data_IF_621666342532
#
_entry.id   IF_621666342532
#
_cell.length_a   1.000
_cell.length_b   1.000
_cell.length_c   1.000
_cell.angle_alpha   90.00
_cell.angle_beta   90.00
_cell.angle_gamma   90.00
#
_symmetry.space_group_name_H-M   'P 1'
#
loop_
_entity.id
_entity.type
_entity.pdbx_description
1 polymer ?
#
# COMPACT_ATOMS: atom_id res chain seq x y z
N UNK A 1 -25.95 -33.00 15.78
CA UNK A 1 -24.54 -32.27 16.47
C UNK A 1 -23.85 -31.31 15.59
N UNK A 2 -23.12 -30.25 15.57
CA UNK A 2 -23.42 -28.64 15.59
C UNK A 2 -22.26 -28.97 14.45
N UNK A 3 -22.02 -28.69 12.83
CA UNK A 3 -20.94 -29.00 12.44
C UNK A 3 -19.82 -27.86 12.88
N UNK A 4 -19.82 -26.73 13.43
CA UNK A 4 -18.68 -25.94 14.55
C UNK A 4 -18.19 -26.70 15.36
N UNK A 5 -18.62 -27.53 16.13
CA UNK A 5 -18.22 -28.73 17.13
C UNK A 5 -17.09 -29.30 16.28
N UNK A 6 -17.34 -29.68 14.93
CA UNK A 6 -16.62 -30.63 14.30
C UNK A 6 -15.67 -30.01 13.60
N UNK A 7 -15.49 -28.71 12.74
CA UNK A 7 -14.65 -27.84 12.27
C UNK A 7 -13.33 -27.44 13.65
N UNK A 8 -14.08 -26.85 14.94
CA UNK A 8 -13.34 -26.61 16.20
C UNK A 8 -12.31 -27.88 16.74
N UNK A 9 -12.85 -29.17 16.58
CA UNK A 9 -12.23 -30.98 16.59
C UNK A 9 -10.84 -30.79 16.01
N UNK A 10 -11.65 -30.70 14.59
CA UNK A 10 -10.30 -30.73 13.06
C UNK A 10 -9.50 -29.99 13.51
N UNK A 11 -9.04 -28.81 14.04
CA UNK A 11 -8.09 -27.54 13.60
C UNK A 11 -7.80 -28.06 15.34
N UNK A 12 -8.17 -28.19 16.38
CA UNK A 12 -7.79 -28.75 18.08
C UNK A 12 -6.87 -29.85 17.32
N UNK A 13 -7.07 -31.09 16.79
CA UNK A 13 -6.03 -32.02 16.41
C UNK A 13 -5.06 -31.79 15.38
N UNK A 14 -5.29 -31.21 14.22
CA UNK A 14 -3.93 -30.36 13.57
C UNK A 14 -2.91 -29.85 14.58
N UNK A 15 -3.74 -28.81 15.58
CA UNK A 15 -2.96 -28.10 16.09
C UNK A 15 -2.08 -28.88 16.84
N UNK A 16 -2.64 -29.87 17.94
CA UNK A 16 -1.68 -30.54 18.47
C UNK A 16 -0.27 -31.33 17.82
N UNK A 17 -0.79 -31.84 16.62
CA UNK A 17 0.43 -32.62 15.86
C UNK A 17 1.30 -31.17 15.18
N UNK A 18 0.96 -30.32 15.17
CA UNK A 18 2.12 -28.90 14.26
C UNK A 18 3.76 -29.61 14.40
N UNK A 19 4.04 -29.63 16.28
CA UNK A 19 5.19 -29.70 16.60
C UNK A 19 5.73 -31.36 16.11
N UNK A 20 5.16 -32.33 16.33
CA UNK A 20 5.23 -33.67 16.60
C UNK A 20 5.04 -34.60 15.30
N UNK A 21 4.06 -34.03 14.54
CA UNK A 21 4.17 -34.41 13.12
C UNK A 21 3.74 -33.57 12.05
N UNK A 22 4.45 -32.57 11.52
CA UNK A 22 3.33 -31.52 10.66
C UNK A 22 2.74 -32.24 9.09
N UNK A 23 3.41 -33.68 8.88
CA UNK A 23 2.42 -33.91 7.42
C UNK A 23 1.26 -34.43 7.64
N UNK A 24 1.17 -34.92 9.57
CA UNK A 24 -0.38 -35.56 9.76
C UNK A 24 -0.94 -34.50 9.97
N UNK A 25 -0.32 -33.15 10.74
CA UNK A 25 -1.23 -32.08 10.80
C UNK A 25 -2.11 -31.32 9.45
N UNK A 26 -1.25 -31.10 8.58
CA UNK A 26 -1.77 -31.09 7.31
C UNK A 26 -2.63 -31.44 6.98
N UNK A 27 -2.54 -32.81 6.93
CA UNK A 27 -3.31 -33.98 6.31
C UNK A 27 -4.96 -34.00 7.41
N UNK A 28 -4.82 -33.54 8.46
CA UNK A 28 -6.05 -33.19 9.22
C UNK A 28 -6.73 -31.88 8.84
N UNK A 29 -5.67 -30.27 8.33
CA UNK A 29 -6.52 -29.91 7.60
C UNK A 29 -6.84 -29.64 6.42
N UNK A 30 -6.28 -30.22 5.58
CA UNK A 30 -6.77 -30.97 4.16
C UNK A 30 -7.98 -31.52 4.20
N UNK A 31 -8.39 -32.63 5.35
CA UNK A 31 -9.75 -32.96 5.36
C UNK A 31 -10.89 -32.01 6.06
N UNK A 32 -10.35 -31.47 7.07
CA UNK A 32 -11.20 -30.05 7.60
C UNK A 32 -11.74 -29.24 6.66
N UNK A 33 -10.52 -28.84 5.37
CA UNK A 33 -11.40 -27.82 4.21
C UNK A 33 -12.17 -28.69 3.05
N UNK A 34 -11.76 -29.91 3.29
CA UNK A 34 -12.79 -30.54 1.64
C UNK A 34 -14.27 -30.85 2.71
N UNK A 35 -14.23 -30.90 4.10
CA UNK A 35 -15.36 -31.35 4.73
C UNK A 35 -16.33 -30.12 4.95
N UNK A 36 -15.43 -28.79 4.95
CA UNK A 36 -15.83 -27.28 5.74
C UNK A 36 -14.99 -26.56 4.78
N UNK A 37 -15.26 -25.89 3.66
CA UNK A 37 -14.57 -25.33 2.49
C UNK A 37 -14.88 -23.33 3.05
N UNK A 38 -16.11 -23.70 3.60
CA UNK A 38 -16.52 -22.06 3.79
C UNK A 38 -15.83 -21.90 5.19
N UNK A 39 -15.67 -22.61 6.03
CA UNK A 39 -14.98 -22.29 7.37
C UNK A 39 -14.12 -21.57 7.36
N UNK A 40 -13.80 -19.90 7.80
CA UNK A 40 -13.18 -19.61 7.79
C UNK A 40 -11.56 -20.33 8.92
N UNK A 41 -12.48 -20.81 9.81
CA UNK A 41 -11.03 -21.02 10.87
C UNK A 41 -10.18 -22.35 10.50
N UNK A 42 -11.10 -23.00 9.84
CA UNK A 42 -9.42 -24.08 8.92
C UNK A 42 -9.15 -23.78 8.27
N UNK A 43 -9.53 -22.37 7.44
CA UNK A 43 -8.60 -21.75 6.03
C UNK A 43 -7.75 -21.02 6.98
N UNK A 44 -8.12 -20.54 8.24
CA UNK A 44 -6.70 -19.30 9.21
C UNK A 44 -5.64 -20.12 9.36
N UNK A 45 -6.24 -21.72 10.03
CA UNK A 45 -5.26 -22.13 10.83
C UNK A 45 -4.19 -22.74 10.08
N UNK A 46 -4.47 -23.46 8.38
CA UNK A 46 -3.57 -23.66 7.42
C UNK A 46 -2.51 -22.47 6.94
N UNK A 47 -3.62 -21.30 7.04
CA UNK A 47 -2.51 -20.28 6.98
C UNK A 47 -1.70 -20.03 8.18
N UNK A 48 -1.40 -19.94 8.85
CA UNK A 48 -1.03 -19.93 10.24
C UNK A 48 -0.03 -20.81 10.51
N UNK A 49 0.16 -22.36 9.88
CA UNK A 49 0.78 -23.64 10.20
C UNK A 49 2.14 -22.52 9.06
N UNK A 50 1.51 -22.93 7.25
CA UNK A 50 1.89 -22.83 6.59
C UNK A 50 3.45 -21.13 6.93
N UNK A 51 2.70 -19.98 7.10
CA UNK A 51 3.31 -19.22 8.20
C UNK A 51 4.24 -18.93 8.87
N UNK A 52 4.09 -20.04 9.91
CA UNK A 52 5.28 -20.23 10.70
C UNK A 52 6.23 -21.10 10.30
N UNK A 53 6.04 -22.00 9.28
CA UNK A 53 6.74 -22.49 8.75
C UNK A 53 7.74 -21.93 7.76
N UNK A 54 7.62 -20.77 7.34
CA UNK A 54 8.27 -20.10 6.98
C UNK A 54 7.74 -20.09 5.30
N UNK A 55 7.31 -21.21 4.86
CA UNK A 55 6.68 -21.48 3.60
C UNK A 55 5.62 -20.04 3.00
N UNK A 56 6.57 -19.40 2.28
CA UNK A 56 5.57 -17.87 2.10
C UNK A 56 5.10 -18.01 0.90
N UNK A 57 5.79 -19.03 0.27
CA UNK A 57 4.56 -19.10 -1.29
C UNK A 57 3.40 -19.62 -1.17
N UNK A 58 3.09 -20.68 -0.13
CA UNK A 58 2.03 -21.39 -0.02
C UNK A 58 1.36 -20.63 1.05
N UNK A 59 1.67 -19.71 1.88
CA UNK A 59 1.30 -19.23 3.09
C UNK A 59 -0.23 -18.18 2.21
N UNK A 60 1.35 -17.17 1.22
CA UNK A 60 0.38 -16.11 0.63
C UNK A 60 -0.56 -16.29 -0.51
N UNK A 61 -0.37 -17.65 -0.90
CA UNK A 61 -2.02 -18.06 -1.62
C UNK A 61 -3.01 -18.61 -0.94
N UNK A 62 -2.76 -19.25 0.66
CA UNK A 62 -3.96 -19.24 1.43
C UNK A 62 -4.42 -18.39 1.87
N UNK A 63 -3.72 -17.30 2.03
CA UNK A 63 -4.03 -15.50 2.77
C UNK A 63 -5.00 -15.10 1.41
N UNK A 64 -4.36 -14.82 -0.06
CA UNK A 64 -5.07 -14.76 -1.18
C UNK A 64 -6.51 -15.51 -1.29
N UNK A 65 -6.38 -16.48 -0.80
CA UNK A 65 -8.10 -17.64 -0.88
C UNK A 65 -8.95 -16.96 0.02
N UNK A 66 -8.07 -16.61 1.59
CA UNK A 66 -8.33 -16.09 2.49
C UNK A 66 -9.17 -14.63 2.01
N UNK A 67 -8.54 -13.85 1.53
CA UNK A 67 -9.19 -12.71 1.35
C UNK A 67 -9.87 -12.40 0.46
N UNK A 68 -10.39 -13.37 -0.98
CA UNK A 68 -11.40 -13.37 -1.48
C UNK A 68 -12.73 -13.82 -1.43
N UNK A 69 -12.40 -15.20 -0.38
CA UNK A 69 -13.65 -15.61 0.15
C UNK A 69 -13.95 -15.26 1.48
N UNK A 70 -12.85 -14.58 2.40
CA UNK A 70 -13.90 -14.04 3.60
C UNK A 70 -13.22 -12.17 3.63
N UNK A 71 -13.58 -11.36 3.01
CA UNK A 71 -13.41 -10.14 3.15
C UNK A 71 -13.65 -9.46 4.00
N UNK A 72 -14.66 -9.91 4.99
CA UNK A 72 -15.86 -9.57 6.24
C UNK A 72 -14.65 -9.46 7.55
N UNK A 73 -13.75 -10.62 7.23
CA UNK A 73 -12.97 -11.00 8.84
C UNK A 73 -11.53 -10.28 8.26
N UNK A 74 -11.50 -9.58 9.89
CA UNK A 74 -10.57 -8.38 10.16
C UNK A 74 -9.04 -9.03 10.07
N UNK A 75 -9.20 -10.09 10.41
CA UNK A 75 -7.59 -11.02 10.81
C UNK A 75 -6.99 -10.80 9.28
N UNK A 76 -7.85 -10.99 8.39
CA UNK A 76 -7.05 -11.08 6.97
C UNK A 76 -6.60 -9.61 6.49
N UNK A 77 -7.32 -8.65 7.02
CA UNK A 77 -6.88 -7.40 6.28
C UNK A 77 -5.66 -6.84 7.61
N UNK A 78 -6.05 -7.57 8.59
CA UNK A 78 -4.51 -6.82 9.23
C UNK A 78 -2.94 -7.73 8.65
N UNK A 79 -2.91 -9.02 8.38
CA UNK A 79 -1.96 -9.22 7.89
C UNK A 79 -1.36 -8.87 6.88
N UNK A 80 -2.50 -8.30 5.44
CA UNK A 80 -2.26 -7.64 4.22
C UNK A 80 -1.76 -6.05 5.07
N UNK A 81 -2.23 -5.34 5.89
CA UNK A 81 -2.18 -4.49 6.33
C UNK A 81 -0.71 -4.22 6.81
N UNK A 82 -0.07 -5.31 7.03
CA UNK A 82 1.05 -5.50 8.21
C UNK A 82 2.05 -5.69 6.74
N UNK A 83 1.86 -6.24 6.10
CA UNK A 83 2.71 -6.87 4.82
C UNK A 83 2.93 -5.56 4.09
N UNK A 84 2.29 -4.65 3.80
CA UNK A 84 2.24 -3.83 2.82
C UNK A 84 2.91 -2.46 3.53
N UNK A 85 2.85 -2.86 5.17
CA UNK A 85 3.11 -1.29 5.87
C UNK A 85 5.01 -1.98 5.97
N UNK A 86 5.13 -2.81 6.07
CA UNK A 86 6.42 -3.30 6.28
C UNK A 86 7.37 -3.11 5.54
N UNK A 87 7.32 -3.11 4.12
CA UNK A 87 7.90 -2.38 3.13
C UNK A 87 7.72 -1.39 2.72
N UNK A 88 6.69 -0.47 3.10
CA UNK A 88 6.85 0.97 2.81
C UNK A 88 7.19 1.71 3.96
N UNK A 89 7.40 1.06 5.03
CA UNK A 89 7.74 2.18 6.35
C UNK A 89 9.37 1.05 6.48
N UNK A 90 9.82 0.44 6.24
CA UNK A 90 10.90 0.04 6.06
C UNK A 90 12.05 1.39 5.45
N UNK A 91 11.67 1.85 4.49
CA UNK A 91 12.11 2.51 3.61
C UNK A 91 11.89 4.34 4.22
N UNK A 92 11.18 4.41 4.99
CA UNK A 92 10.82 5.99 6.16
C UNK A 92 11.34 6.04 7.43
N UNK A 93 13.03 5.18 7.93
CA UNK A 93 13.28 5.49 8.96
C UNK A 93 14.97 6.06 8.11
N UNK A 94 14.94 7.10 8.74
CA UNK A 94 16.56 7.66 8.11
C UNK A 94 17.49 6.56 9.06
N UNK A 95 18.50 6.10 8.27
CA UNK A 95 19.30 5.52 9.03
C UNK A 95 20.35 6.89 9.67
N UNK A 96 20.33 7.28 11.08
CA UNK A 96 20.96 8.31 11.78
C UNK A 96 22.12 7.90 11.28
N UNK A 97 22.61 9.14 11.14
CA UNK A 97 24.21 9.55 10.85
C UNK A 97 24.98 8.99 12.13
N UNK A 98 26.35 7.92 11.54
CA UNK A 98 27.25 7.61 12.53
C UNK A 98 27.67 8.80 12.65
N UNK A 99 28.38 8.99 14.23
CA UNK A 99 28.87 10.28 14.61
C UNK A 99 30.50 10.67 13.85
N UNK A 100 31.38 11.59 13.27
CA UNK A 100 31.89 11.87 12.64
C UNK A 100 32.91 11.62 13.71
N UNK A 101 34.29 10.76 13.88
CA UNK A 101 35.31 10.72 14.34
C UNK A 101 36.36 11.28 13.35
N UNK A 102 36.84 12.47 13.38
CA UNK A 102 38.63 13.44 13.12
C UNK A 102 39.30 12.02 13.61
N UNK A 103 39.82 12.23 12.57
CA UNK A 103 41.73 11.78 12.59
C UNK A 103 42.61 12.26 12.05
N UNK A 104 43.10 13.28 11.72
CA UNK A 104 44.30 13.59 10.99
C UNK A 104 45.30 12.91 10.40
N UNK A 105 46.12 12.73 9.60
CA UNK A 105 47.23 12.74 8.96
C UNK A 105 47.47 12.66 7.27
N UNK A 106 48.04 13.50 6.44
CA UNK A 106 49.11 13.44 5.36
C UNK A 106 49.24 12.54 4.52
N UNK A 107 48.98 12.72 3.46
CA UNK A 107 50.07 11.79 2.20
C UNK A 107 49.80 11.94 0.67
N UNK A 108 50.32 13.48 0.25
CA UNK A 108 51.22 13.32 -1.11
C UNK A 108 50.58 12.69 -2.40
N UNK A 109 50.30 13.47 -3.34
CA UNK A 109 50.55 13.22 -5.02
C UNK A 109 50.15 12.87 -6.24
N UNK A 110 49.78 13.13 -6.69
CA UNK A 110 49.54 12.88 -8.07
C UNK A 110 48.97 11.79 -9.46
N UNK A 111 48.61 11.99 -10.26
CA UNK A 111 48.80 12.35 -11.52
C UNK A 111 47.32 12.06 -12.10
N UNK A 112 47.41 12.72 -13.29
CA UNK A 112 46.33 12.98 -14.26
C UNK A 112 47.14 11.50 -15.43
N UNK A 113 46.76 11.08 -16.48
CA UNK A 113 46.76 11.97 -17.68
C UNK A 113 44.64 11.70 -18.18
N UNK A 114 44.05 12.09 -19.51
CA UNK A 114 43.39 12.13 -20.14
C UNK A 114 43.18 11.14 -21.56
N UNK A 115 42.00 11.04 -21.83
CA UNK A 115 41.66 10.59 -23.45
C UNK A 115 40.21 9.89 -23.50
N UNK A 116 39.51 9.73 -23.87
CA UNK A 116 38.76 11.02 -25.59
C UNK A 116 37.19 10.21 -25.75
N UNK A 117 36.97 11.14 -26.07
CA UNK A 117 35.46 11.91 -26.61
C UNK A 117 34.65 10.05 -27.55
N UNK A 118 33.42 9.95 -27.26
CA UNK A 118 32.40 10.08 -28.22
C UNK A 118 31.34 10.34 -27.67
N UNK A 119 30.98 11.89 -28.40
CA UNK A 119 29.58 12.60 -28.70
C UNK A 119 28.75 11.68 -29.59
N UNK A 120 28.02 11.01 -29.57
CA UNK A 120 26.64 10.44 -30.25
C UNK A 120 25.43 11.13 -29.93
N UNK A 121 24.65 11.45 -30.47
CA UNK A 121 23.78 12.08 -30.38
C UNK A 121 22.68 11.41 -31.17
N UNK A 122 21.21 11.05 -30.13
CA UNK A 122 20.40 10.41 -31.29
C UNK A 122 19.58 9.51 -30.38
N UNK A 123 18.22 9.16 -29.92
CA UNK A 123 17.34 8.24 -29.70
C UNK A 123 16.22 8.73 -28.66
N UNK A 124 15.19 9.55 -29.58
CA UNK A 124 14.19 9.92 -28.62
C UNK A 124 13.53 8.53 -28.46
N UNK A 125 13.24 8.78 -27.23
CA UNK A 125 11.82 7.94 -26.43
C UNK A 125 11.19 8.42 -25.03
N UNK A 126 10.71 9.82 -25.13
CA UNK A 126 9.84 10.52 -24.10
C UNK A 126 8.70 9.41 -24.12
N UNK A 127 8.81 8.68 -23.27
CA UNK A 127 7.54 7.83 -22.45
C UNK A 127 6.94 8.49 -21.33
N UNK A 128 5.82 8.35 -21.53
CA UNK A 128 5.16 9.53 -20.37
C UNK A 128 5.13 9.72 -19.17
N UNK A 129 5.19 10.57 -17.97
CA UNK A 129 4.86 11.04 -17.19
C UNK A 129 5.43 9.76 -16.06
N UNK A 130 6.47 9.55 -15.47
CA UNK A 130 7.10 8.27 -14.47
C UNK A 130 6.34 8.86 -13.41
N UNK A 131 4.93 8.15 -12.90
CA UNK A 131 4.61 8.62 -11.57
C UNK A 131 5.22 7.98 -11.10
N UNK A 132 5.14 8.50 -9.35
CA UNK A 132 6.63 8.37 -8.86
C UNK A 132 6.18 7.56 -8.32
N UNK A 133 6.90 6.31 -8.27
CA UNK A 133 6.48 4.55 -7.28
C UNK A 133 6.41 5.09 -6.13
N UNK A 134 7.28 6.21 -5.47
CA UNK A 134 7.16 7.07 -3.82
C UNK A 134 5.42 7.38 -4.08
N UNK A 135 4.96 7.90 -4.63
CA UNK A 135 3.18 8.20 -4.74
C UNK A 135 2.74 7.09 -4.58
N UNK A 136 2.84 6.28 -5.76
CA UNK A 136 1.62 5.47 -6.01
C UNK A 136 1.84 4.60 -4.83
N UNK A 137 2.90 4.21 -4.34
CA UNK A 137 2.86 3.40 -2.62
C UNK A 137 2.60 4.10 -1.51
N UNK A 138 2.82 5.31 -1.30
CA UNK A 138 2.16 6.20 -0.50
C UNK A 138 1.02 6.83 -0.38
N UNK A 139 0.16 6.66 -1.37
CA UNK A 139 -1.40 6.40 -2.19
C UNK A 139 -1.89 4.91 -1.72
N UNK A 140 -1.31 4.15 -1.72
CA UNK A 140 -1.51 2.60 -1.32
C UNK A 140 -1.76 2.55 0.06
N UNK A 141 -0.62 2.98 0.94
CA UNK A 141 -0.78 2.96 2.27
C UNK A 141 -1.97 3.74 2.78
N UNK A 142 -1.94 4.80 2.26
CA UNK A 142 -3.17 5.71 2.54
C UNK A 142 -4.46 5.20 2.63
N UNK A 143 -4.62 4.71 1.54
CA UNK A 143 -5.90 3.56 1.34
C UNK A 143 -6.06 2.55 2.02
N UNK A 144 -5.40 1.61 2.61
CA UNK A 144 -5.42 0.48 3.32
C UNK A 144 -5.27 0.68 4.70
N UNK A 145 -4.31 2.19 5.12
CA UNK A 145 -4.76 2.79 6.90
C UNK A 145 -6.32 3.39 7.40
N UNK A 146 -7.02 3.19 6.27
CA UNK A 146 -8.67 3.54 6.77
C UNK A 146 -8.99 2.09 7.19
N UNK A 147 -8.28 1.25 6.81
CA UNK A 147 -8.65 -0.35 8.42
C UNK A 147 -8.36 -0.42 9.43
N UNK A 148 -7.12 0.39 9.46
CA UNK A 148 -6.97 0.13 10.90
C UNK A 148 -7.31 1.37 11.98
N UNK A 149 -8.25 2.59 11.02
CA UNK A 149 -8.91 3.81 11.90
C UNK A 149 -9.14 3.62 13.07
N UNK A 150 -9.11 4.29 14.02
CA UNK A 150 -8.31 5.48 14.37
C UNK A 150 -6.56 4.89 15.01
N UNK A 151 -6.50 3.78 15.18
CA UNK A 151 -5.60 3.09 15.72
C UNK A 151 -3.90 3.40 15.00
N UNK A 152 -4.35 3.40 13.03
CA UNK A 152 -3.52 3.86 12.53
C UNK A 152 -2.76 5.42 11.83
N UNK A 153 -3.81 6.24 12.70
CA UNK A 153 -3.74 7.66 12.62
C UNK A 153 -2.43 8.03 12.69
N UNK A 154 -1.24 7.70 13.33
CA UNK A 154 -0.25 7.83 13.77
C UNK A 154 1.16 7.75 12.62
N UNK A 155 0.58 6.40 11.52
CA UNK A 155 0.82 6.52 10.61
C UNK A 155 0.44 6.89 9.29
N UNK A 156 -0.54 7.32 9.09
CA UNK A 156 -0.79 8.31 8.75
C UNK A 156 -0.43 9.45 8.25
N UNK A 157 -0.34 10.37 9.63
CA UNK A 157 0.36 11.18 9.81
C UNK A 157 1.54 11.60 9.41
N UNK A 158 2.68 10.46 9.36
CA UNK A 158 3.94 10.09 8.85
C UNK A 158 3.84 10.01 7.52
N UNK A 159 3.04 9.49 6.72
CA UNK A 159 2.52 9.59 5.16
C UNK A 159 2.48 10.87 4.70
N UNK A 160 1.43 11.97 5.69
CA UNK A 160 0.97 13.64 5.00
C UNK A 160 2.36 14.01 5.03
N UNK A 161 3.19 13.94 6.23
CA UNK A 161 4.36 14.74 6.91
C UNK A 161 4.95 15.08 5.38
N UNK A 162 5.42 13.15 5.24
CA UNK A 162 6.19 13.19 4.14
C UNK A 162 5.86 13.25 2.19
N UNK A 163 4.40 13.75 2.31
CA UNK A 163 3.78 14.38 0.94
C UNK A 163 4.02 15.75 0.85
N UNK A 164 3.98 16.24 2.60
CA UNK A 164 4.50 17.69 2.65
C UNK A 164 5.17 18.25 2.54
N UNK A 165 6.58 17.29 2.97
CA UNK A 165 7.91 17.25 2.41
C UNK A 165 8.00 16.88 0.77
N UNK A 166 7.30 16.65 0.04
CA UNK A 166 7.60 16.09 -1.32
C UNK A 166 6.98 17.18 -2.19
N UNK A 167 5.93 18.48 -1.66
CA UNK A 167 5.51 19.41 -1.84
C UNK A 167 4.11 19.56 -3.30
N UNK A 168 4.36 18.17 -3.96
CA UNK A 168 3.10 17.54 -4.95
C UNK A 168 2.86 16.16 -4.15
N UNK A 169 2.18 15.64 -4.63
CA UNK A 169 1.68 14.56 -3.96
C UNK A 169 0.53 14.20 -5.24
N UNK A 170 0.48 12.89 -6.35
CA UNK A 170 -0.28 12.44 -7.08
C UNK A 170 -0.57 10.70 -6.73
N UNK A 171 -2.07 10.96 -6.78
CA UNK A 171 -2.64 9.22 -7.02
C UNK A 171 -3.96 9.65 -7.52
N UNK A 172 -4.13 8.72 -8.69
CA UNK A 172 -5.13 8.68 -9.36
C UNK A 172 -6.49 7.81 -9.16
N UNK A 173 -5.79 7.08 -7.60
CA UNK A 173 -7.11 6.27 -7.00
C UNK A 173 -7.49 7.07 -6.05
N UNK A 174 -7.06 7.72 -5.31
CA UNK A 174 -7.86 8.77 -4.30
C UNK A 174 -8.88 8.83 -4.06
N UNK A 175 -9.98 9.21 -5.05
CA UNK A 175 -11.27 9.12 -4.86
C UNK A 175 -12.20 8.44 -5.14
N UNK A 176 -11.46 7.26 -6.23
CA UNK A 176 -12.11 5.91 -5.83
C UNK A 176 -12.36 4.79 -4.44
N UNK A 177 -11.34 5.30 -3.74
CA UNK A 177 -11.52 4.31 -2.41
C UNK A 177 -10.78 4.71 -1.19
N UNK A 178 -11.02 6.62 -1.22
CA UNK A 178 -10.63 7.02 0.13
C UNK A 178 -11.46 7.54 0.73
N UNK A 179 -12.43 7.06 1.68
CA UNK A 179 -14.00 7.33 1.92
C UNK A 179 -13.84 7.67 4.11
N UNK A 180 -12.54 7.66 4.18
CA UNK A 180 -12.93 8.12 5.49
C UNK A 180 -12.44 9.69 5.95
N UNK A 181 -13.20 10.25 6.27
CA UNK A 181 -13.83 11.90 6.57
C UNK A 181 -12.70 12.48 7.24
N UNK A 182 -12.00 11.97 8.21
CA UNK A 182 -10.85 12.80 8.82
C UNK A 182 -9.35 12.88 7.80
N UNK A 183 -8.98 11.72 6.90
CA UNK A 183 -8.52 11.74 5.98
C UNK A 183 -8.75 12.41 5.24
N UNK A 184 -9.78 12.82 4.43
CA UNK A 184 -10.47 13.47 3.37
C UNK A 184 -10.12 15.13 3.88
N UNK A 185 -10.59 15.82 5.14
CA UNK A 185 -10.29 16.54 5.67
C UNK A 185 -8.41 17.16 5.53
N UNK A 186 -7.71 16.07 6.12
CA UNK A 186 -6.41 16.12 6.10
C UNK A 186 -6.10 16.30 4.31
N UNK A 187 -6.13 15.99 4.22
CA UNK A 187 -5.90 16.02 2.08
C UNK A 187 -6.75 17.77 2.01
N UNK A 188 -7.66 17.62 2.11
CA UNK A 188 -8.25 19.57 1.88
C UNK A 188 -7.34 20.16 2.47
N UNK A 189 -6.98 20.14 3.79
CA UNK A 189 -6.00 20.84 4.33
C UNK A 189 -4.60 21.29 3.92
N UNK A 190 -4.06 19.97 3.04
CA UNK A 190 -2.25 20.04 2.76
C UNK A 190 -2.77 20.85 1.65
N UNK A 191 -3.56 21.58 0.92
CA UNK A 191 -3.55 22.30 -0.21
C UNK A 191 -3.87 24.22 -0.02
N UNK A 192 -3.99 23.94 1.22
CA UNK A 192 -4.60 25.34 1.86
C UNK A 192 -3.17 26.10 2.19
N UNK A 193 -2.93 27.23 2.05
CA UNK A 193 -1.59 27.96 2.84
C UNK A 193 -0.83 27.33 3.98
N UNK A 194 -1.76 27.23 4.87
CA UNK A 194 -1.39 26.86 6.35
C UNK A 194 -0.90 25.09 6.35
N UNK A 195 -1.64 24.45 5.08
CA UNK A 195 -1.43 23.46 5.50
C UNK A 195 0.10 22.72 4.35
N UNK A 196 0.49 24.23 4.07
CA UNK A 196 1.74 23.78 3.31
C UNK A 196 2.13 23.98 1.30
N UNK A 197 0.82 24.06 1.14
CA UNK A 197 -0.01 24.62 -0.27
C UNK A 197 0.89 22.89 -1.21
N UNK A 198 0.51 22.43 -1.02
CA UNK A 198 1.34 20.98 -1.61
C UNK A 198 0.30 20.96 -3.27
N UNK A 199 0.80 20.55 -3.96
CA UNK A 199 0.21 20.69 -5.03
C UNK A 199 0.01 18.76 -5.01
N UNK A 200 -1.51 19.06 -5.60
CA UNK A 200 -2.57 17.70 -5.52
C UNK A 200 -2.94 17.31 -6.42
N UNK A 201 -2.70 15.82 -7.32
CA UNK A 201 -2.96 15.94 -8.27
C UNK A 201 -4.24 14.03 -7.88
N UNK A 202 -5.40 14.42 -7.55
CA UNK A 202 -5.58 13.12 -7.14
C UNK A 202 -7.24 12.61 -8.25
N UNK A 203 -7.51 14.11 -8.85
CA UNK A 203 -8.34 13.52 -10.12
C UNK A 203 -7.62 12.42 -11.34
N UNK A 204 -8.25 11.69 -11.39
CA UNK A 204 -7.44 10.58 -13.03
C UNK A 204 -7.75 11.75 -14.08
N UNK A 205 -6.67 11.86 -14.48
CA UNK A 205 -5.79 12.62 -15.69
C UNK A 205 -6.55 12.17 -16.65
N UNK A 206 -7.64 12.77 -17.21
CA UNK A 206 -8.08 12.69 -18.53
C UNK A 206 -7.59 13.20 -19.67
N UNK A 207 -5.88 13.45 -19.42
CA UNK A 207 -5.44 13.86 -19.73
C UNK A 207 -3.84 13.17 -20.91
N UNK A 208 -4.79 12.90 -21.61
CA UNK A 208 -3.66 12.86 -23.16
C UNK A 208 -4.15 13.61 -24.57
N UNK A 209 -5.01 14.92 -23.90
CA UNK A 209 -5.64 15.77 -25.35
C UNK A 209 -4.89 17.25 -25.13
N UNK A 210 -4.80 17.75 -23.70
CA UNK A 210 -4.29 19.02 -23.91
C UNK A 210 -2.68 18.95 -23.53
N UNK A 211 -1.83 18.56 -24.43
CA UNK A 211 -0.71 19.69 -24.63
C UNK A 211 -0.64 20.65 -25.25
N UNK A 212 -1.36 20.87 -25.90
CA UNK A 212 -1.18 22.51 -26.32
C UNK A 212 -2.61 23.63 -26.11
N UNK A 213 -2.76 23.69 -24.82
CA UNK A 213 -3.54 25.26 -25.00
C UNK A 213 -2.74 26.08 -24.05
N UNK A 214 -2.04 26.95 -24.34
CA UNK A 214 -2.02 28.49 -23.84
C UNK A 214 -2.67 29.30 -23.02
N UNK A 215 -1.43 29.37 -21.93
CA UNK A 215 -1.68 29.80 -20.13
C UNK A 215 -2.97 30.70 -20.75
N UNK A 216 -4.35 31.14 -20.28
CA UNK A 216 -5.21 31.89 -20.46
C UNK A 216 -5.82 32.15 -18.97
N UNK A 217 -5.97 33.02 -18.44
CA UNK A 217 -6.42 33.38 -17.09
C UNK A 217 -7.97 32.66 -17.02
N UNK A 218 -8.16 31.58 -16.62
CA UNK A 218 -9.19 31.47 -15.73
C UNK A 218 -9.36 29.94 -15.53
N UNK A 219 -8.03 29.10 -15.87
CA UNK A 219 -8.31 27.96 -16.24
C UNK A 219 -8.14 26.87 -14.45
N UNK A 220 -7.63 28.13 -13.56
CA UNK A 220 -6.66 27.75 -12.42
C UNK A 220 -8.23 27.92 -11.13
N UNK A 221 -8.80 28.57 -11.55
CA UNK A 221 -10.41 28.18 -10.83
C UNK A 221 -11.16 27.14 -10.84
N UNK A 222 -11.29 26.75 -12.56
CA UNK A 222 -12.00 25.77 -12.45
C UNK A 222 -11.19 24.60 -12.17
N UNK A 223 -10.16 24.39 -11.85
CA UNK A 223 -9.20 23.14 -10.95
C UNK A 223 -9.34 23.28 -9.93
N UNK A 224 -9.71 24.74 -8.95
CA UNK A 224 -9.73 24.30 -7.82
C UNK A 224 -11.74 23.94 -7.25
N UNK A 225 -12.31 24.76 -8.31
CA UNK A 225 -13.73 24.00 -8.22
C UNK A 225 -13.82 22.69 -8.01
N UNK A 226 -13.47 22.17 -9.37
CA UNK A 226 -13.39 20.50 -9.23
C UNK A 226 -12.95 19.53 -8.75
N UNK A 227 -11.95 20.23 -7.72
CA UNK A 227 -11.60 19.35 -6.75
C UNK A 227 -12.35 19.26 -5.28
N UNK A 228 -13.31 21.01 -5.37
CA UNK A 228 -13.83 21.10 -4.10
C UNK A 228 -15.19 20.06 -4.28
N UNK A 229 -15.35 20.02 -5.67
CA UNK A 229 -16.82 19.45 -6.04
C UNK A 229 -16.40 17.70 -6.07
N UNK A 230 -15.05 17.44 -5.99
CA UNK A 230 -14.70 15.85 -5.71
C UNK A 230 -15.06 15.50 -4.82
N UNK A 231 -14.01 16.23 -3.86
CA UNK A 231 -14.13 16.26 -2.33
C UNK A 231 -15.45 16.18 -1.94
N UNK A 232 -16.61 17.41 -1.94
CA UNK A 232 -17.98 16.91 -1.85
C UNK A 232 -18.66 16.04 -2.15
N UNK A 233 -17.97 15.33 -3.02
CA UNK A 233 -19.00 13.94 -4.47
C UNK A 233 -18.63 12.50 -3.05
N UNK A 234 -16.83 13.00 -2.55
CA UNK A 234 -16.52 11.84 -1.75
C UNK A 234 -16.89 11.84 -0.31
N UNK A 235 -17.48 13.09 0.25
CA UNK A 235 -17.53 13.22 1.63
C UNK A 235 -18.85 12.42 1.26
N UNK A 236 -19.90 12.66 0.55
CA UNK A 236 -21.31 12.16 0.39
C UNK A 236 -21.20 10.33 0.47
N UNK A 237 -20.31 9.51 0.34
CA UNK A 237 -19.40 8.39 0.31
C UNK A 237 -18.96 7.71 1.25
N UNK A 238 -18.74 8.73 2.37
CA UNK A 238 -18.17 8.02 3.59
C UNK A 238 -19.52 7.27 4.36
N UNK A 239 -20.68 6.91 3.89
CA UNK A 239 -21.11 5.63 4.27
C UNK A 239 -21.07 4.26 4.30
N UNK A 240 -20.19 4.95 2.84
CA UNK A 240 -19.60 3.24 2.42
C UNK A 240 -19.28 1.39 3.38
N UNK A 241 -19.34 0.73 2.54
CA UNK A 241 -19.00 -0.12 3.31
C UNK A 241 -17.64 -0.62 3.25
N UNK A 242 -16.68 0.10 4.62
CA UNK A 242 -15.24 0.23 4.03
C UNK A 242 -14.98 -1.08 3.30
N UNK A 243 -15.22 -2.32 4.37
CA UNK A 243 -14.36 -3.79 3.56
C UNK A 243 -14.84 -4.01 2.40
N UNK A 244 -16.13 -3.24 1.36
CA UNK A 244 -16.52 -3.52 0.18
C UNK A 244 -15.33 -2.43 -0.38
N UNK A 245 -15.15 -1.51 0.28
CA UNK A 245 -14.23 -0.42 -0.82
C UNK A 245 -12.58 -0.98 -0.97
N UNK A 246 -12.62 -1.47 0.28
CA UNK A 246 -10.54 -2.20 -0.09
C UNK A 246 -10.67 -3.18 -0.17
N UNK A 247 -11.81 -4.56 -0.33
CA UNK A 247 -11.62 -5.32 -0.92
C UNK A 247 -11.59 -5.42 -2.80
N UNK A 248 -12.80 -3.95 -3.35
CA UNK A 248 -12.68 -3.68 -4.66
C UNK A 248 -10.92 -2.96 -4.83
N UNK A 249 -10.66 -2.39 -3.95
CA UNK A 249 -9.03 -1.46 -4.25
C UNK A 249 -8.09 -2.91 -4.38
N UNK A 250 -7.89 -3.93 -3.26
CA UNK A 250 -7.24 -4.78 -3.38
C UNK A 250 -7.28 -5.68 -4.42
N UNK A 251 -8.80 -6.03 -5.48
CA UNK A 251 -8.81 -7.06 -6.23
C UNK A 251 -8.24 -5.94 -7.43
N UNK A 252 -8.60 -5.12 -8.00
CA UNK A 252 -8.35 -4.53 -9.17
C UNK A 252 -6.94 -3.65 -8.86
N UNK A 253 -6.34 -3.30 -7.79
CA UNK A 253 -5.33 -2.97 -7.73
C UNK A 253 -4.00 -4.04 -7.27
N UNK A 254 -4.24 -5.31 -7.59
CA UNK A 254 -3.39 -6.28 -7.03
C UNK A 254 -1.98 -6.58 -8.09
N UNK A 255 -1.87 -6.26 -9.08
CA UNK A 255 -0.70 -6.04 -9.86
C UNK A 255 0.07 -4.97 -9.43
N UNK A 256 -0.19 -3.98 -9.73
CA UNK A 256 0.13 -2.65 -8.93
C UNK A 256 0.82 -2.69 -7.53
N UNK A 257 -0.27 -3.60 -6.45
CA UNK A 257 0.42 -3.99 -5.09
C UNK A 257 1.73 -4.54 -5.14
N UNK A 258 1.59 -5.99 -5.84
CA UNK A 258 2.77 -6.81 -5.90
C UNK A 258 3.77 -5.96 -6.68
N UNK A 259 3.82 -5.50 -7.57
CA UNK A 259 4.77 -4.83 -8.51
C UNK A 259 5.34 -3.54 -7.48
N UNK A 260 4.68 -2.79 -6.72
CA UNK A 260 4.66 -1.71 -5.88
C UNK A 260 5.75 -2.22 -4.34
N UNK A 261 5.62 -3.52 -3.88
CA UNK A 261 6.52 -4.43 -3.09
C UNK A 261 7.70 -4.47 -3.73
N UNK A 262 8.77 -4.75 -3.08
CA UNK A 262 10.29 -4.71 -3.69
C UNK A 262 10.45 -6.51 -4.05
#
# INVERSE_FOLDING_TARGET
>A
MSAQKDCEFLVKRARDLVSEDPCAAKAWLITARTLYPTDFNIQHEMYTIERNAEKTASAGRLLYDMFINFPDQPVVWREITVITLLDVVGGLVPQNQDPVKNTDESGKARNKPRKADVRLFQGTSTLPLQISRDDLSLGHVVVLLQHDWPQGESLFLKAIDKICQQGSFQYENFFNYVTNIDMLEEFAYLRTTEGGRVQLELLPNQGMLIKHHTVTRGITKGVKEDFRLAMERQVSRCGENLYTVLHRFCVNEKIIIIQSLP
#
